data_IF_740473047391
#
_entry.id   IF_740473047391
#
_cell.length_a   1.000
_cell.length_b   1.000
_cell.length_c   1.000
_cell.angle_alpha   90.00
_cell.angle_beta   90.00
_cell.angle_gamma   90.00
#
_symmetry.space_group_name_H-M   'P 1'
#
loop_
_entity.id
_entity.type
_entity.pdbx_description
1 polymer ?
#
# COMPACT_ATOMS: atom_id res chain seq x y z
N UNK A 1 45.67 9.49 -42.75
CA UNK A 1 46.09 10.44 -43.88
C UNK A 1 44.83 11.02 -44.67
N UNK A 2 44.61 12.35 -45.29
CA UNK A 2 43.49 13.37 -45.98
C UNK A 2 42.71 12.11 -46.52
N UNK A 3 41.17 12.70 -46.31
CA UNK A 3 40.88 14.38 -46.79
C UNK A 3 40.67 14.77 -48.16
N UNK A 4 39.50 15.81 -48.26
CA UNK A 4 39.25 16.13 -49.56
C UNK A 4 38.23 15.43 -50.29
N UNK A 5 36.82 15.97 -50.44
CA UNK A 5 36.60 16.68 -51.32
C UNK A 5 35.52 16.09 -52.86
N UNK A 6 34.98 16.88 -53.39
CA UNK A 6 33.44 17.67 -53.38
C UNK A 6 32.81 17.72 -54.69
N UNK A 7 31.62 18.13 -55.05
CA UNK A 7 31.24 18.68 -56.12
C UNK A 7 30.19 17.52 -56.39
N UNK A 8 28.74 18.26 -56.62
CA UNK A 8 28.24 18.91 -57.10
C UNK A 8 27.70 18.46 -59.02
N UNK A 9 26.15 18.37 -59.13
CA UNK A 9 25.71 18.35 -60.18
C UNK A 9 25.58 19.47 -61.04
N UNK A 10 25.12 19.16 -62.43
CA UNK A 10 23.70 18.98 -63.11
C UNK A 10 24.01 18.34 -64.23
N UNK A 11 22.89 18.15 -65.51
CA UNK A 11 21.45 18.78 -65.34
C UNK A 11 20.81 17.49 -66.66
N UNK A 12 19.48 18.01 -66.34
CA UNK A 12 18.48 17.70 -67.68
C UNK A 12 17.33 17.85 -67.31
N UNK A 13 16.28 19.22 -67.76
CA UNK A 13 15.54 19.31 -67.97
C UNK A 13 14.92 19.94 -69.48
N UNK A 14 13.96 19.68 -70.37
CA UNK A 14 12.57 20.26 -69.91
C UNK A 14 11.27 19.37 -70.73
N UNK A 15 10.52 18.83 -69.72
CA UNK A 15 8.32 19.71 -70.07
C UNK A 15 8.04 18.29 -71.52
N UNK A 16 6.86 18.40 -71.39
CA UNK A 16 6.23 19.48 -70.89
C UNK A 16 5.20 18.35 -69.76
N UNK A 17 4.26 19.19 -69.65
CA UNK A 17 2.80 19.23 -68.59
C UNK A 17 1.31 18.43 -69.35
N UNK A 18 0.69 17.51 -69.10
CA UNK A 18 -0.87 18.67 -68.92
C UNK A 18 -1.33 18.02 -67.31
N UNK A 19 -1.84 18.82 -67.14
CA UNK A 19 -3.82 19.12 -66.00
C UNK A 19 -3.51 18.27 -64.93
N UNK A 20 -4.11 19.35 -63.81
CA UNK A 20 -4.57 18.83 -62.79
C UNK A 20 -5.33 17.68 -62.40
N UNK A 21 -5.86 16.82 -61.29
CA UNK A 21 -7.11 16.31 -60.97
C UNK A 21 -8.05 17.55 -59.96
N UNK A 22 -9.22 17.55 -60.88
CA UNK A 22 -10.54 18.37 -60.11
C UNK A 22 -10.78 17.84 -58.23
N UNK A 23 -11.29 18.80 -57.98
CA UNK A 23 -11.36 18.65 -56.29
C UNK A 23 -12.71 18.02 -55.98
N UNK A 24 -13.09 17.15 -55.52
CA UNK A 24 -14.74 16.28 -55.32
C UNK A 24 -15.50 16.89 -54.69
N UNK A 25 -16.59 16.50 -55.29
CA UNK A 25 -17.65 18.08 -55.08
C UNK A 25 -18.39 17.39 -53.61
N UNK A 26 -17.96 16.35 -52.86
CA UNK A 26 -18.86 15.46 -51.91
C UNK A 26 -19.29 16.45 -50.25
N UNK A 27 -18.59 17.59 -50.49
CA UNK A 27 -18.02 18.63 -49.29
C UNK A 27 -19.16 19.77 -49.15
N UNK A 28 -19.96 19.35 -49.74
CA UNK A 28 -21.13 20.68 -49.54
C UNK A 28 -22.09 20.67 -47.83
N UNK A 29 -21.18 21.30 -47.25
CA UNK A 29 -21.64 21.47 -45.82
C UNK A 29 -22.97 21.32 -45.64
N UNK A 30 -23.39 21.05 -44.25
CA UNK A 30 -25.24 20.48 -44.06
C UNK A 30 -25.05 21.82 -43.09
N UNK A 31 -25.44 22.76 -43.59
CA UNK A 31 -25.44 23.72 -43.47
C UNK A 31 -26.73 24.15 -42.94
N UNK A 32 -27.54 23.53 -41.82
CA UNK A 32 -29.01 23.46 -41.00
C UNK A 32 -29.36 25.04 -41.33
N UNK A 33 -29.97 25.34 -41.48
CA UNK A 33 -30.78 26.73 -41.55
C UNK A 33 -30.73 26.73 -39.98
N UNK A 34 -30.13 28.35 -39.71
CA UNK A 34 -30.01 28.75 -38.16
C UNK A 34 -31.62 28.55 -37.56
N UNK A 35 -32.21 28.74 -38.62
CA UNK A 35 -34.12 29.03 -37.58
C UNK A 35 -34.35 27.39 -37.80
N UNK A 36 -34.17 26.95 -38.32
CA UNK A 36 -34.59 25.37 -37.78
C UNK A 36 -33.55 24.65 -36.76
N UNK A 37 -32.15 25.03 -36.83
CA UNK A 37 -31.30 24.73 -35.59
C UNK A 37 -31.73 25.79 -34.48
N UNK A 38 -32.32 26.89 -34.32
CA UNK A 38 -32.90 27.16 -32.85
C UNK A 38 -34.05 26.45 -32.99
N UNK A 39 -34.89 26.02 -33.65
CA UNK A 39 -36.44 25.77 -33.46
C UNK A 39 -36.59 24.12 -32.73
N UNK A 40 -35.38 23.20 -33.49
CA UNK A 40 -34.57 22.15 -32.98
C UNK A 40 -34.50 21.95 -31.54
N UNK A 41 -33.39 23.35 -31.38
CA UNK A 41 -32.91 23.48 -29.89
C UNK A 41 -34.12 23.55 -28.91
N UNK A 42 -34.81 24.67 -29.46
CA UNK A 42 -35.97 25.16 -28.66
C UNK A 42 -37.03 23.79 -27.98
N UNK A 43 -37.29 23.44 -29.07
CA UNK A 43 -37.71 21.86 -28.80
C UNK A 43 -37.19 20.55 -27.66
N UNK A 44 -36.09 20.99 -27.79
CA UNK A 44 -35.27 20.05 -27.18
C UNK A 44 -35.27 20.62 -25.34
N UNK A 45 -35.42 21.36 -25.31
CA UNK A 45 -34.93 22.23 -24.24
C UNK A 45 -36.45 22.10 -23.77
N UNK A 46 -37.48 22.09 -24.40
CA UNK A 46 -39.36 22.03 -23.99
C UNK A 46 -39.10 20.67 -23.54
N UNK A 47 -38.35 19.31 -24.50
CA UNK A 47 -37.54 18.18 -24.04
C UNK A 47 -37.68 17.45 -22.78
N UNK A 48 -36.74 18.95 -22.27
CA UNK A 48 -36.14 18.84 -21.38
C UNK A 48 -36.65 18.76 -20.03
N UNK A 49 -37.74 20.17 -20.36
CA UNK A 49 -37.90 21.01 -19.08
C UNK A 49 -39.19 20.06 -19.02
N UNK A 50 -40.53 19.81 -19.79
CA UNK A 50 -41.46 19.04 -19.64
C UNK A 50 -41.63 17.90 -19.62
N UNK A 51 -40.45 17.43 -20.14
CA UNK A 51 -40.00 15.43 -20.77
C UNK A 51 -41.04 15.21 -21.75
N UNK A 52 -40.69 14.43 -22.90
CA UNK A 52 -41.01 13.65 -23.92
C UNK A 52 -42.47 13.19 -23.42
N UNK A 53 -43.24 13.43 -23.95
CA UNK A 53 -44.93 12.74 -23.22
C UNK A 53 -45.12 12.21 -24.66
N UNK A 54 -44.59 10.79 -24.25
CA UNK A 54 -44.97 9.61 -25.58
C UNK A 54 -46.26 9.06 -25.00
N UNK A 55 -46.95 9.70 -25.92
CA UNK A 55 -48.81 8.74 -25.44
C UNK A 55 -48.41 7.42 -26.22
N UNK A 56 -48.13 6.40 -24.71
CA UNK A 56 -48.03 5.21 -25.35
C UNK A 56 -49.41 4.31 -24.53
N UNK A 57 -50.22 4.06 -24.84
CA UNK A 57 -51.52 3.34 -24.15
C UNK A 57 -50.48 1.71 -24.34
N UNK A 58 -50.16 1.64 -22.94
CA UNK A 58 -49.76 0.34 -22.00
C UNK A 58 -49.98 0.50 -20.52
N UNK A 59 -50.89 -0.59 -20.11
CA UNK A 59 -51.05 -0.67 -18.57
C UNK A 59 -49.97 -0.99 -17.66
N UNK A 60 -49.68 -0.51 -16.88
CA UNK A 60 -49.39 -0.90 -15.76
C UNK A 60 -49.30 0.53 -14.44
N UNK A 61 -49.99 0.31 -13.11
CA UNK A 61 -50.09 0.58 -12.00
C UNK A 61 -48.99 1.41 -11.53
N UNK A 62 -47.59 1.81 -11.85
CA UNK A 62 -46.81 2.61 -10.38
C UNK A 62 -47.02 4.44 -10.96
N UNK A 63 -48.06 4.86 -10.14
CA UNK A 63 -48.31 5.97 -9.69
C UNK A 63 -46.88 6.91 -8.99
N UNK A 64 -45.75 6.85 -10.36
CA UNK A 64 -44.84 8.15 -10.02
C UNK A 64 -45.70 9.41 -10.29
N UNK A 65 -44.75 10.29 -9.16
CA UNK A 65 -45.95 11.00 -8.53
C UNK A 65 -45.59 12.74 -9.24
N UNK A 66 -46.60 12.25 -10.43
CA UNK A 66 -46.98 13.91 -11.28
C UNK A 66 -47.82 14.78 -10.78
N UNK A 67 -47.59 15.06 -9.46
CA UNK A 67 -48.31 16.05 -8.53
C UNK A 67 -47.15 16.59 -7.55
N UNK A 68 -45.44 16.02 -7.82
CA UNK A 68 -44.73 16.96 -7.93
C UNK A 68 -44.12 17.60 -8.49
N UNK A 69 -44.95 19.33 -8.71
CA UNK A 69 -44.14 19.80 -9.59
C UNK A 69 -42.28 19.95 -9.20
N UNK A 70 -41.63 20.28 -10.68
CA UNK A 70 -39.98 20.55 -10.84
C UNK A 70 -39.59 21.12 -9.38
N UNK A 71 -40.49 22.49 -9.26
CA UNK A 71 -40.02 22.98 -7.61
C UNK A 71 -39.72 22.37 -6.59
N UNK A 72 -41.03 21.22 -6.32
CA UNK A 72 -40.82 20.12 -5.28
C UNK A 72 -39.75 19.21 -5.63
N UNK A 73 -39.52 18.41 -6.86
CA UNK A 73 -38.63 17.80 -7.04
C UNK A 73 -37.47 18.17 -6.83
N UNK A 74 -37.18 19.54 -7.09
CA UNK A 74 -35.59 20.21 -6.60
C UNK A 74 -35.58 20.90 -5.21
N UNK A 75 -36.60 21.22 -4.99
CA UNK A 75 -36.38 21.07 -3.51
C UNK A 75 -36.32 20.09 -2.36
N UNK A 76 -36.67 19.00 -2.69
CA UNK A 76 -36.10 17.86 -2.36
C UNK A 76 -34.89 17.36 -2.40
N UNK A 77 -34.35 16.62 -3.91
CA UNK A 77 -33.15 16.67 -4.24
C UNK A 77 -31.94 17.88 -3.54
N UNK A 78 -32.34 19.51 -3.40
CA UNK A 78 -31.50 20.29 -2.78
C UNK A 78 -31.09 19.78 -1.36
N UNK A 79 -32.67 19.41 -0.43
CA UNK A 79 -32.68 19.11 0.84
C UNK A 79 -31.60 18.30 1.30
N UNK A 80 -31.67 17.08 0.29
CA UNK A 80 -31.19 15.63 0.00
C UNK A 80 -29.61 16.16 -0.28
N UNK A 81 -29.12 16.63 -1.19
CA UNK A 81 -27.79 17.11 -1.48
C UNK A 81 -27.34 17.66 -0.39
N UNK A 82 -27.98 18.99 0.25
CA UNK A 82 -27.53 19.73 1.34
C UNK A 82 -27.07 19.67 2.60
N UNK A 83 -27.90 18.04 3.06
CA UNK A 83 -27.85 17.08 3.71
C UNK A 83 -26.45 16.22 3.78
N UNK A 84 -26.18 15.68 2.42
CA UNK A 84 -25.12 14.52 1.88
C UNK A 84 -23.94 15.66 1.89
N UNK A 85 -24.26 17.01 1.52
CA UNK A 85 -22.73 17.94 1.53
C UNK A 85 -22.08 18.30 3.16
N UNK A 86 -23.47 18.37 3.96
CA UNK A 86 -23.39 18.86 5.30
C UNK A 86 -22.23 17.28 5.96
N UNK A 87 -22.68 16.40 5.56
CA UNK A 87 -22.38 14.61 6.33
C UNK A 87 -20.95 14.81 5.79
N UNK A 88 -20.73 15.36 4.82
CA UNK A 88 -19.26 15.26 4.35
C UNK A 88 -18.29 16.33 3.73
N UNK A 89 -17.06 16.70 5.18
CA UNK A 89 -16.31 17.73 4.83
C UNK A 89 -15.28 17.66 3.46
N UNK A 90 -15.37 17.10 2.60
CA UNK A 90 -14.92 16.81 1.11
C UNK A 90 -15.69 17.53 0.24
N UNK A 91 -16.81 16.88 0.17
CA UNK A 91 -17.87 17.58 -0.57
C UNK A 91 -17.93 19.22 -0.13
N UNK A 92 -17.94 19.38 1.16
CA UNK A 92 -18.09 21.01 1.63
C UNK A 92 -17.06 21.81 1.16
N UNK A 93 -15.65 21.47 1.01
CA UNK A 93 -15.14 22.11 0.80
C UNK A 93 -14.68 21.96 -0.79
N UNK A 94 -15.09 21.28 -1.52
CA UNK A 94 -14.96 20.83 -2.63
C UNK A 94 -16.17 22.33 -3.17
N UNK A 95 -17.74 21.88 -3.17
CA UNK A 95 -18.27 23.14 -2.97
C UNK A 95 -18.31 24.50 -2.92
N UNK A 96 -17.65 24.78 -1.69
CA UNK A 96 -16.66 26.30 -1.55
C UNK A 96 -15.99 26.85 -2.53
N UNK A 97 -15.27 25.52 -3.15
CA UNK A 97 -14.12 26.08 -3.93
C UNK A 97 -14.88 25.41 -5.47
N UNK A 98 -15.79 25.33 -5.79
CA UNK A 98 -16.14 24.45 -7.03
C UNK A 98 -16.06 26.01 -8.03
N UNK A 99 -16.55 26.95 -7.92
CA UNK A 99 -16.48 28.01 -8.61
C UNK A 99 -14.94 28.75 -8.90
N UNK A 100 -13.82 28.40 -8.25
CA UNK A 100 -12.91 28.47 -8.27
C UNK A 100 -11.62 27.22 -8.98
N UNK A 101 -12.62 25.97 -9.06
CA UNK A 101 -11.94 24.56 -10.17
C UNK A 101 -13.19 24.68 -11.61
N UNK A 102 -14.01 24.95 -11.21
CA UNK A 102 -15.37 25.06 -12.25
C UNK A 102 -14.69 24.64 -13.63
N UNK A 103 -13.73 25.29 -13.92
CA UNK A 103 -12.60 25.61 -15.00
C UNK A 103 -11.44 24.13 -15.57
N UNK A 104 -11.46 23.31 -14.19
CA UNK A 104 -11.11 22.12 -14.55
C UNK A 104 -11.98 20.82 -14.18
N UNK A 105 -13.36 20.73 -13.91
CA UNK A 105 -14.50 20.00 -14.44
C UNK A 105 -15.29 20.33 -15.70
N UNK A 106 -15.04 21.31 -16.65
CA UNK A 106 -15.53 21.14 -17.58
C UNK A 106 -14.26 21.52 -18.57
N UNK A 107 -13.51 20.21 -19.05
CA UNK A 107 -12.04 20.43 -19.44
C UNK A 107 -12.64 20.37 -21.05
N UNK A 108 -12.17 21.79 -21.10
CA UNK A 108 -12.19 21.60 -22.95
C UNK A 108 -11.42 20.63 -23.14
N UNK A 109 -10.07 20.07 -22.96
CA UNK A 109 -9.78 18.85 -22.90
C UNK A 109 -10.73 17.81 -23.94
N UNK A 110 -11.08 17.13 -23.05
CA UNK A 110 -12.97 16.45 -23.02
C UNK A 110 -13.29 16.53 -24.11
N UNK A 111 -14.12 17.62 -24.24
CA UNK A 111 -15.10 18.13 -25.31
C UNK A 111 -14.66 18.54 -26.69
N UNK A 112 -13.36 18.78 -26.92
CA UNK A 112 -13.03 19.42 -27.87
C UNK A 112 -11.87 18.18 -28.44
N UNK A 113 -11.58 17.10 -27.81
CA UNK A 113 -11.25 15.69 -28.66
C UNK A 113 -9.50 16.12 -28.88
N UNK A 114 -8.71 17.64 -29.14
CA UNK A 114 -7.26 17.86 -29.02
C UNK A 114 -6.71 17.47 -28.03
N UNK A 115 -5.98 16.73 -27.32
CA UNK A 115 -4.60 16.67 -26.60
C UNK A 115 -4.13 18.39 -26.56
N UNK A 116 -4.08 18.88 -25.26
CA UNK A 116 -3.02 20.01 -25.10
C UNK A 116 -1.90 19.84 -26.25
N UNK A 117 -2.08 20.64 -26.91
CA UNK A 117 -0.47 20.37 -27.29
C UNK A 117 0.77 20.75 -26.21
N UNK A 118 1.76 19.76 -26.02
CA UNK A 118 2.94 19.52 -25.28
C UNK A 118 2.95 21.99 -24.84
N UNK A 119 2.79 22.09 -24.24
CA UNK A 119 2.26 23.77 -23.50
C UNK A 119 3.90 23.76 -24.80
N UNK A 120 3.65 25.06 -25.33
CA UNK A 120 4.41 25.49 -26.56
C UNK A 120 5.59 26.38 -26.13
N UNK A 121 6.44 25.71 -25.45
CA UNK A 121 7.71 25.95 -24.87
C UNK A 121 8.64 27.24 -25.63
N UNK A 122 8.37 26.73 -27.32
CA UNK A 122 9.06 28.06 -28.26
C UNK A 122 8.17 29.52 -28.13
N UNK A 123 7.33 29.46 -27.66
CA UNK A 123 5.78 30.55 -27.46
C UNK A 123 6.12 31.31 -25.67
N UNK A 124 7.09 30.86 -24.77
CA UNK A 124 6.59 31.35 -24.17
C UNK A 124 7.68 32.98 -23.85
N UNK A 125 7.17 33.29 -23.45
CA UNK A 125 8.75 34.67 -23.01
C UNK A 125 9.88 33.88 -21.84
N UNK A 126 10.62 34.92 -21.79
CA UNK A 126 11.76 34.21 -20.88
C UNK A 126 11.51 34.70 -19.61
N UNK A 127 10.55 35.92 -19.13
CA UNK A 127 9.88 36.04 -17.62
C UNK A 127 8.89 34.47 -17.60
N UNK A 128 8.12 34.30 -18.09
CA UNK A 128 7.06 33.02 -17.91
C UNK A 128 7.92 31.79 -17.51
N UNK A 129 9.14 31.56 -18.55
CA UNK A 129 9.89 30.50 -18.21
C UNK A 129 10.71 30.31 -16.93
N UNK A 130 11.16 31.34 -16.91
CA UNK A 130 12.24 31.29 -15.79
C UNK A 130 11.10 31.59 -14.71
N UNK A 131 10.08 31.43 -14.06
CA UNK A 131 9.11 31.61 -12.79
C UNK A 131 8.83 30.47 -13.36
N UNK A 132 8.50 29.42 -14.73
CA UNK A 132 8.54 28.43 -14.35
C UNK A 132 8.95 26.93 -14.06
N UNK A 133 10.79 27.43 -14.81
CA UNK A 133 11.53 26.97 -14.20
C UNK A 133 11.77 27.09 -12.95
N UNK A 134 11.72 28.37 -11.92
CA UNK A 134 11.52 28.59 -10.25
C UNK A 134 10.66 27.71 -9.76
N UNK A 135 9.26 27.15 -9.98
CA UNK A 135 7.85 26.80 -9.65
C UNK A 135 9.11 24.90 -9.83
N UNK A 136 9.63 25.06 -10.90
CA UNK A 136 10.43 23.55 -11.47
C UNK A 136 11.26 23.36 -10.44
N UNK A 137 12.04 23.99 -9.99
CA UNK A 137 13.34 24.32 -9.45
C UNK A 137 13.30 22.90 -7.96
N UNK A 138 12.27 22.68 -7.28
CA UNK A 138 11.71 21.74 -5.80
C UNK A 138 11.84 20.54 -7.06
N UNK A 139 11.56 20.46 -8.16
CA UNK A 139 11.23 19.28 -8.31
C UNK A 139 12.21 18.61 -9.21
N UNK A 140 13.14 19.64 -9.69
CA UNK A 140 14.00 19.09 -10.60
C UNK A 140 15.03 19.03 -9.66
N UNK A 141 15.33 19.05 -8.16
CA UNK A 141 15.90 19.06 -6.94
C UNK A 141 16.04 17.72 -6.41
N UNK A 142 14.70 17.54 -6.22
CA UNK A 142 13.94 16.25 -5.72
C UNK A 142 14.29 14.90 -6.69
N UNK A 143 13.94 15.08 -8.38
CA UNK A 143 14.36 14.46 -9.26
C UNK A 143 16.26 13.93 -9.38
N UNK A 144 17.09 14.92 -9.16
CA UNK A 144 18.48 15.11 -8.99
C UNK A 144 18.82 14.00 -7.78
N UNK A 145 18.16 14.04 -7.05
CA UNK A 145 18.26 13.35 -5.11
C UNK A 145 17.76 12.05 -5.95
N UNK A 146 16.99 11.71 -5.85
CA UNK A 146 16.32 10.62 -6.49
C UNK A 146 17.30 9.61 -7.42
N UNK A 147 17.27 10.55 -8.67
CA UNK A 147 18.51 9.46 -9.83
C UNK A 147 19.69 9.54 -9.10
N UNK A 148 20.42 10.38 -7.96
CA UNK A 148 21.64 9.88 -7.44
C UNK A 148 21.85 8.46 -6.63
N UNK A 149 20.53 8.84 -5.91
CA UNK A 149 20.18 7.47 -5.09
C UNK A 149 19.77 6.63 -5.64
N UNK A 150 19.21 6.65 -6.83
CA UNK A 150 19.31 5.35 -7.98
C UNK A 150 20.41 4.83 -8.42
N UNK A 151 21.28 5.78 -8.92
CA UNK A 151 23.27 5.17 -9.29
C UNK A 151 23.53 4.86 -8.21
N UNK A 152 23.06 5.13 -6.80
CA UNK A 152 23.71 4.21 -5.57
C UNK A 152 23.61 3.36 -5.16
N UNK A 153 21.79 3.12 -5.51
CA UNK A 153 21.32 1.79 -5.64
C UNK A 153 22.06 0.91 -6.89
N UNK A 154 22.21 1.30 -8.02
CA UNK A 154 22.88 0.37 -9.00
C UNK A 154 23.92 0.19 -8.92
N UNK A 155 25.08 1.06 -7.93
CA UNK A 155 26.36 0.99 -7.73
C UNK A 155 26.55 -0.25 -6.89
N UNK A 156 25.46 -0.20 -6.15
CA UNK A 156 25.53 -1.54 -4.97
C UNK A 156 24.93 -2.88 -5.52
N UNK A 157 24.20 -2.68 -6.61
CA UNK A 157 24.57 -3.60 -7.33
C UNK A 157 22.92 -4.35 -6.71
N UNK A 158 21.90 -3.79 -6.63
CA UNK A 158 20.48 -3.57 -5.72
C UNK A 158 19.47 -3.73 -7.07
N UNK A 159 19.52 -3.41 -8.83
CA UNK A 159 19.07 -3.53 -9.25
C UNK A 159 18.57 -4.77 -9.76
N UNK A 160 17.72 -4.59 -10.44
CA UNK A 160 16.93 -6.60 -10.76
C UNK A 160 16.97 -7.89 -9.68
N UNK A 161 17.80 -8.47 -9.54
CA UNK A 161 17.83 -9.88 -8.87
C UNK A 161 19.16 -9.53 -8.04
N UNK A 162 19.71 -8.50 -8.71
CA UNK A 162 21.07 -8.11 -7.05
C UNK A 162 21.48 -9.05 -7.21
N UNK A 163 21.82 -9.77 -5.68
CA UNK A 163 22.77 -10.79 -5.47
C UNK A 163 22.00 -12.51 -4.97
N UNK A 164 20.61 -12.30 -5.92
CA UNK A 164 20.05 -13.31 -5.96
C UNK A 164 20.81 -14.74 -6.21
N UNK A 165 21.81 -14.84 -7.41
CA UNK A 165 22.40 -16.11 -7.65
C UNK A 165 23.62 -16.30 -6.68
N UNK A 166 23.97 -15.68 -6.14
CA UNK A 166 25.37 -16.00 -4.96
C UNK A 166 24.39 -16.55 -3.68
N UNK A 167 23.40 -16.32 -3.68
CA UNK A 167 22.50 -17.13 -2.69
C UNK A 167 22.03 -18.53 -2.81
N UNK A 168 21.71 -18.56 -4.25
CA UNK A 168 21.50 -19.91 -4.91
C UNK A 168 22.41 -20.74 -4.51
N UNK A 169 23.77 -20.47 -4.30
CA UNK A 169 25.16 -21.48 -4.42
C UNK A 169 24.81 -21.66 -2.42
N UNK A 170 24.14 -20.81 -1.63
CA UNK A 170 24.22 -20.82 -0.09
C UNK A 170 23.55 -21.90 0.38
N UNK A 171 22.56 -22.19 -0.66
CA UNK A 171 21.27 -23.25 -0.60
C UNK A 171 21.83 -24.49 -0.25
N UNK A 172 22.57 -25.13 -0.43
CA UNK A 172 22.96 -26.81 -0.26
C UNK A 172 23.45 -26.51 1.40
N UNK A 173 24.65 -25.50 1.33
CA UNK A 173 25.04 -24.92 3.07
C UNK A 173 23.98 -24.65 3.84
N UNK A 174 22.86 -24.01 3.61
CA UNK A 174 22.34 -23.93 4.44
C UNK A 174 21.10 -25.44 4.92
N UNK A 175 21.05 -26.17 3.69
CA UNK A 175 20.19 -27.37 3.91
C UNK A 175 20.93 -28.45 4.72
N UNK A 176 22.31 -28.44 4.49
CA UNK A 176 23.25 -29.02 5.64
C UNK A 176 23.17 -28.92 6.84
N UNK A 177 23.59 -26.89 7.20
CA UNK A 177 23.00 -27.01 8.30
C UNK A 177 22.10 -26.79 9.28
N UNK A 178 21.04 -27.24 8.83
CA UNK A 178 19.90 -27.34 8.90
C UNK A 178 19.61 -28.68 9.32
N UNK A 179 19.85 -29.86 8.60
CA UNK A 179 20.08 -31.03 8.92
C UNK A 179 21.20 -31.55 10.29
N UNK A 180 22.22 -30.69 10.19
CA UNK A 180 22.79 -30.62 11.70
C UNK A 180 22.06 -30.28 12.81
N UNK A 181 21.37 -29.17 12.76
CA UNK A 181 20.52 -28.36 14.21
C UNK A 181 19.02 -29.00 14.11
N UNK A 182 18.96 -29.95 13.57
CA UNK A 182 17.89 -30.59 13.70
C UNK A 182 18.25 -32.15 14.39
N UNK A 183 19.37 -32.63 13.82
CA UNK A 183 19.89 -33.80 14.74
C UNK A 183 20.72 -32.92 16.47
N UNK A 184 21.01 -31.70 16.62
CA UNK A 184 21.63 -30.86 17.11
C UNK A 184 20.28 -30.84 18.44
N UNK A 185 19.02 -30.26 17.99
CA UNK A 185 18.22 -30.49 19.00
C UNK A 185 17.53 -32.01 19.93
N UNK A 186 17.42 -32.82 18.71
CA UNK A 186 17.23 -34.23 19.29
C UNK A 186 17.98 -34.32 20.01
N UNK A 187 19.69 -34.52 19.89
CA UNK A 187 20.44 -34.80 20.97
C UNK A 187 20.61 -33.69 21.81
N UNK A 188 20.13 -32.92 22.05
CA UNK A 188 19.66 -31.78 23.27
C UNK A 188 18.76 -32.54 23.97
N UNK A 189 17.83 -32.80 23.63
CA UNK A 189 16.50 -33.35 24.08
C UNK A 189 16.29 -34.83 24.99
N UNK A 190 16.98 -35.41 24.41
CA UNK A 190 17.83 -37.21 25.08
C UNK A 190 18.32 -36.37 26.12
N UNK A 191 19.59 -35.85 26.09
CA UNK A 191 20.41 -35.10 26.74
C UNK A 191 19.98 -34.22 28.41
N UNK A 192 19.17 -33.53 27.94
CA UNK A 192 17.86 -33.35 29.17
C UNK A 192 17.08 -34.15 29.45
N UNK A 193 16.94 -35.11 28.95
CA UNK A 193 16.14 -35.98 29.76
C UNK A 193 17.00 -37.27 30.48
N UNK A 194 17.90 -37.44 30.00
CA UNK A 194 19.19 -38.15 30.59
C UNK A 194 19.16 -37.55 32.56
N UNK A 195 19.29 -36.18 31.71
CA UNK A 195 19.67 -35.08 33.11
C UNK A 195 18.86 -35.14 33.44
N UNK A 196 17.53 -34.33 33.68
CA UNK A 196 16.62 -34.73 34.60
C UNK A 196 16.43 -36.00 35.34
N UNK A 197 16.64 -37.39 34.43
CA UNK A 197 16.43 -38.72 35.50
C UNK A 197 17.64 -38.98 36.38
N UNK A 198 18.87 -38.15 36.09
CA UNK A 198 19.40 -38.54 36.99
C UNK A 198 19.80 -37.20 38.11
N UNK A 199 19.05 -36.24 38.05
CA UNK A 199 18.87 -34.89 38.88
C UNK A 199 17.27 -35.97 39.72
N UNK A 200 16.43 -36.52 39.55
CA UNK A 200 15.29 -36.97 40.31
C UNK A 200 15.77 -38.22 41.15
N UNK A 201 16.63 -39.00 40.54
CA UNK A 201 17.50 -40.08 41.32
C UNK A 201 17.98 -39.69 42.33
N UNK A 202 19.16 -38.45 42.02
CA UNK A 202 19.62 -37.85 42.61
C UNK A 202 19.00 -37.24 44.42
N UNK A 203 17.69 -36.52 44.28
CA UNK A 203 17.02 -35.70 44.67
C UNK A 203 16.44 -36.97 45.46
N UNK A 204 15.74 -38.29 44.75
CA UNK A 204 14.87 -39.25 45.80
C UNK A 204 16.58 -40.40 47.07
N UNK A 205 17.47 -39.89 46.60
CA UNK A 205 18.78 -40.24 46.96
C UNK A 205 19.14 -39.64 48.28
N UNK A 206 19.19 -38.26 48.09
CA UNK A 206 19.06 -36.83 49.15
C UNK A 206 18.83 -36.92 50.01
N UNK A 207 17.19 -37.19 49.61
CA UNK A 207 15.89 -37.24 50.52
C UNK A 207 16.01 -38.85 51.53
N UNK A 208 16.05 -39.59 50.78
CA UNK A 208 16.28 -40.82 51.86
C UNK A 208 17.47 -40.95 52.88
N UNK A 209 18.56 -40.17 52.10
CA UNK A 209 19.91 -40.00 53.16
C UNK A 209 19.53 -38.82 54.54
N UNK A 210 18.46 -37.79 54.00
CA UNK A 210 18.01 -36.89 55.05
C UNK A 210 16.89 -37.60 55.97
N UNK A 211 16.13 -38.79 55.58
CA UNK A 211 15.65 -39.47 56.51
C UNK A 211 16.56 -40.23 57.50
N UNK A 212 17.25 -40.56 56.72
CA UNK A 212 17.94 -41.61 57.62
C UNK A 212 18.99 -40.79 58.50
N UNK A 213 19.33 -39.57 58.41
CA UNK A 213 20.31 -38.89 59.21
C UNK A 213 19.13 -38.90 60.41
N UNK A 214 17.94 -38.31 60.25
CA UNK A 214 16.92 -37.94 61.00
C UNK A 214 16.76 -38.98 61.71
N UNK A 215 16.46 -40.18 61.43
CA UNK A 215 16.33 -41.58 62.46
C UNK A 215 17.66 -41.99 63.26
N UNK A 216 18.55 -41.55 62.69
CA UNK A 216 19.67 -41.38 63.51
C UNK A 216 20.38 -40.82 64.74
N UNK A 217 19.85 -39.50 64.41
CA UNK A 217 19.53 -38.63 65.13
C UNK A 217 18.59 -38.80 66.25
N UNK A 218 17.86 -39.13 65.71
CA UNK A 218 16.36 -39.64 66.65
C UNK A 218 16.86 -40.62 67.89
N UNK A 219 17.40 -41.75 67.41
CA UNK A 219 17.81 -42.78 67.84
C UNK A 219 19.24 -42.34 69.01
N UNK A 220 19.93 -41.60 68.64
CA UNK A 220 21.17 -41.14 69.42
C UNK A 220 20.85 -40.56 70.54
N UNK A 221 19.93 -39.40 70.45
CA UNK A 221 18.91 -38.65 71.28
C UNK A 221 18.09 -39.81 72.78
N UNK A 222 17.09 -40.65 71.67
CA UNK A 222 17.30 -41.50 72.60
C UNK A 222 17.99 -42.70 73.23
N UNK A 223 19.32 -43.04 73.20
CA UNK A 223 20.30 -43.27 73.84
C UNK A 223 20.91 -42.45 74.38
N UNK A 224 21.22 -41.54 74.26
CA UNK A 224 21.29 -40.01 75.53
C UNK A 224 20.85 -39.90 76.16
N UNK A 225 19.29 -40.10 76.18
CA UNK A 225 18.16 -39.57 77.31
C UNK A 225 18.62 -41.24 78.01
N UNK A 226 18.79 -42.40 77.25
CA UNK A 226 18.79 -43.70 78.52
C UNK A 226 19.88 -43.25 79.51
N UNK A 227 21.44 -43.41 79.08
CA UNK A 227 22.36 -42.88 79.80
C UNK A 227 22.51 -42.01 80.53
N UNK A 228 21.99 -40.61 79.90
CA UNK A 228 21.72 -39.76 80.97
C UNK A 228 20.67 -40.27 82.41
N UNK A 229 19.58 -41.03 82.17
CA UNK A 229 18.77 -41.25 83.21
C UNK A 229 19.29 -42.29 84.20
N UNK A 230 19.98 -43.22 83.73
CA UNK A 230 21.20 -44.32 84.30
C UNK A 230 21.96 -44.07 84.93
N UNK A 231 22.46 -42.75 84.33
CA UNK A 231 23.70 -41.80 85.02
C UNK A 231 23.26 -41.68 86.62
N UNK A 232 22.12 -40.72 86.40
CA UNK A 232 21.34 -39.61 87.41
C UNK A 232 20.62 -40.85 88.30
N UNK A 233 20.37 -42.01 88.44
CA UNK A 233 20.00 -43.11 89.13
C UNK A 233 21.06 -43.60 89.74
N UNK A 234 22.34 -43.70 88.83
CA UNK A 234 23.59 -44.48 89.48
C UNK A 234 24.32 -42.95 90.81
N UNK A 235 24.29 -41.85 90.32
CA UNK A 235 24.55 -40.53 91.56
C UNK A 235 23.42 -40.62 92.16
N UNK A 236 22.42 -41.10 92.18
CA UNK A 236 21.36 -40.71 93.70
C UNK A 236 21.31 -42.27 94.13
N UNK A 237 22.19 -43.44 93.52
CA UNK A 237 22.51 -44.76 94.67
C UNK A 237 23.69 -44.82 95.21
N UNK A 238 24.50 -43.87 94.40
CA UNK A 238 25.42 -43.49 95.03
C UNK A 238 25.47 -42.04 96.35
N UNK A 239 24.68 -41.48 96.12
CA UNK A 239 24.21 -40.07 97.03
C UNK A 239 23.50 -40.82 98.35
N UNK A 240 22.71 -41.76 98.17
CA UNK A 240 22.26 -42.85 99.21
C UNK A 240 22.86 -43.90 99.95
N UNK A 241 23.94 -43.89 99.32
CA UNK A 241 25.11 -44.84 99.93
C UNK A 241 24.99 -46.70 100.19
N UNK A 242 24.17 -46.65 98.73
CA UNK A 242 24.17 -48.25 98.17
C UNK A 242 25.04 -48.25 97.16
N UNK A 243 25.86 -48.49 97.82
CA UNK A 243 27.52 -49.72 97.00
C UNK A 243 27.65 -50.83 98.08
#
# INVERSE_FOLDING_TARGET
>A
MSAIMAGISPAQSPQPVPTSPEPSPAAKERRIDPALSLELRLRWLEAIVFGVKYDRKGKEKERVHSEQTLIRAAETLQRTLDTIVESNDGLKRFMSRYEQHAHLLTPSFALAGLLPDPPAYQNMSQEELNAFVGEMENDIRSADRDMQEIDALQKKGVTGAGKLADYEQLQPRLDTLRKSYDKNIEHAARLEKRIAAILERHSTQVDALSELFVAWDDTLTDAEHKVTKLERERAERRRMGLQ
#
